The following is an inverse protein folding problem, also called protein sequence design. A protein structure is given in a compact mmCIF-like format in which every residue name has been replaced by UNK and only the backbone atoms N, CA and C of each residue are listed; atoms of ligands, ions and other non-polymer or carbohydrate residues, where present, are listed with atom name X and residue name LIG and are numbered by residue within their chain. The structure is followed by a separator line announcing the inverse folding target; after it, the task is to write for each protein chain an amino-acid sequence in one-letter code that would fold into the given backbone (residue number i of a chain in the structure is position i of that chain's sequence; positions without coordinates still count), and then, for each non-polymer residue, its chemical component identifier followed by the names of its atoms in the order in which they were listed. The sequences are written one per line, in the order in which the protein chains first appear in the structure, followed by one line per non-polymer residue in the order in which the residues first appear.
data_IF_885456687475
#
_entry.id   IF_885456687475
#
_cell.length_a   1.000
_cell.length_b   1.000
_cell.length_c   1.000
_cell.angle_alpha   90.00
_cell.angle_beta   90.00
_cell.angle_gamma   90.00
#
_symmetry.space_group_name_H-M   'P 1'
#
loop_
_entity.id
_entity.type
_entity.pdbx_description
1 polymer ?
#
# COMPACT_ATOMS: atom_id res chain seq x y z
N UNK A 1 -10.98 6.54 -27.97
CA UNK A 1 -11.19 5.15 -27.89
C UNK A 1 -10.80 4.05 -26.61
N UNK A 2 -11.96 3.90 -26.01
CA UNK A 2 -11.95 3.17 -24.82
C UNK A 2 -11.27 2.01 -25.07
N UNK A 3 -10.73 1.14 -23.79
CA UNK A 3 -9.91 -0.49 -23.42
C UNK A 3 -11.05 -1.03 -24.18
N UNK A 4 -10.84 -2.39 -24.36
CA UNK A 4 -12.19 -3.77 -24.23
C UNK A 4 -12.36 -3.65 -23.02
N UNK A 5 -12.84 -4.58 -22.60
CA UNK A 5 -13.12 -5.31 -21.31
C UNK A 5 -12.46 -6.04 -20.68
N UNK A 6 -11.83 -6.49 -21.31
CA UNK A 6 -10.43 -7.54 -21.17
C UNK A 6 -9.27 -6.63 -20.87
N UNK A 7 -8.98 -5.45 -22.07
CA UNK A 7 -7.65 -4.47 -21.81
C UNK A 7 -7.74 -3.78 -20.31
N UNK A 8 -9.00 -3.15 -20.27
CA UNK A 8 -9.42 -2.40 -18.89
C UNK A 8 -9.34 -3.10 -17.82
N UNK A 9 -9.68 -4.40 -17.64
CA UNK A 9 -9.24 -5.25 -16.26
C UNK A 9 -7.93 -5.27 -16.18
N UNK A 10 -7.45 -5.29 -17.51
CA UNK A 10 -5.39 -5.61 -17.12
C UNK A 10 -4.78 -4.24 -16.44
N UNK A 11 -5.65 -3.52 -17.01
CA UNK A 11 -5.31 -1.80 -17.22
C UNK A 11 -5.18 -1.86 -15.39
N UNK A 12 -6.50 -1.79 -14.89
CA UNK A 12 -6.67 -1.96 -13.45
C UNK A 12 -5.60 -2.59 -12.66
N UNK A 13 -5.33 -3.86 -13.04
CA UNK A 13 -4.34 -4.99 -12.24
C UNK A 13 -3.12 -4.47 -12.52
N UNK A 14 -2.48 -3.55 -13.26
CA UNK A 14 -1.37 -2.91 -13.39
C UNK A 14 -1.32 -1.74 -13.39
N UNK A 15 -2.01 -1.04 -12.72
CA UNK A 15 -2.12 0.52 -11.92
C UNK A 15 -2.05 -0.08 -10.41
N UNK A 16 -2.94 -0.72 -9.84
CA UNK A 16 -2.80 -1.10 -8.77
C UNK A 16 -1.66 -2.00 -8.55
N UNK A 17 -1.59 -2.72 -9.14
CA UNK A 17 0.07 -3.56 -9.02
C UNK A 17 1.24 -2.67 -8.41
N UNK A 18 1.22 -1.48 -8.70
CA UNK A 18 2.25 -0.19 -8.75
C UNK A 18 1.79 0.22 -7.28
N UNK A 19 0.78 0.22 -6.80
CA UNK A 19 0.33 0.70 -5.35
C UNK A 19 0.86 -0.53 -4.38
N UNK A 20 0.22 -1.95 -4.74
CA UNK A 20 0.97 -2.91 -4.16
C UNK A 20 2.59 -2.86 -3.75
N UNK A 21 3.46 -2.44 -4.51
CA UNK A 21 5.07 -2.38 -4.76
C UNK A 21 5.22 -1.10 -3.72
N UNK A 22 4.58 -0.07 -3.71
CA UNK A 22 4.56 0.95 -2.86
C UNK A 22 4.47 0.58 -1.41
N UNK A 23 3.68 0.34 -1.38
CA UNK A 23 2.95 -0.63 0.01
C UNK A 23 3.85 -1.62 0.48
N UNK A 24 4.21 -2.56 -0.09
CA UNK A 24 5.57 -3.44 0.19
C UNK A 24 6.95 -2.72 0.53
N UNK A 25 6.77 -1.33 -0.42
CA UNK A 25 8.82 -0.58 -0.18
C UNK A 25 8.29 0.03 1.21
N UNK A 26 6.92 0.53 1.58
CA UNK A 26 6.65 1.35 2.68
C UNK A 26 7.04 0.25 4.17
N UNK A 27 6.61 -1.18 3.90
CA UNK A 27 6.48 -2.37 4.73
C UNK A 27 8.12 -2.32 5.18
N UNK A 28 9.12 -2.70 4.14
CA UNK A 28 10.15 -2.42 4.12
C UNK A 28 11.18 -1.89 5.03
N UNK A 29 10.43 -0.40 4.84
CA UNK A 29 10.82 0.78 5.55
C UNK A 29 10.92 1.10 7.03
N UNK A 30 9.71 0.62 7.49
CA UNK A 30 9.19 0.60 8.87
C UNK A 30 10.15 -0.65 9.09
N UNK A 31 10.09 -1.82 8.84
CA UNK A 31 11.34 -2.95 9.09
C UNK A 31 12.25 -2.43 9.24
N UNK A 32 13.27 -1.74 8.40
CA UNK A 32 14.39 -1.12 9.07
C UNK A 32 14.47 -0.07 10.11
N UNK A 33 13.51 0.46 10.08
CA UNK A 33 13.03 1.49 11.33
C UNK A 33 12.99 0.87 12.20
N UNK A 34 12.56 -0.06 12.73
CA UNK A 34 12.02 -1.18 13.81
C UNK A 34 13.41 -1.58 14.47
N UNK A 35 13.98 -1.90 13.61
CA UNK A 35 15.74 -2.62 13.92
C UNK A 35 16.51 -1.57 14.49
N UNK A 36 16.41 -0.73 14.70
CA UNK A 36 17.32 0.65 15.58
C UNK A 36 16.34 0.97 16.50
N UNK A 37 15.04 1.10 16.89
CA UNK A 37 14.59 1.18 18.47
C UNK A 37 14.45 0.57 18.88
N UNK A 38 14.43 0.89 20.22
CA UNK A 38 14.33 0.67 21.77
C UNK A 38 12.72 -0.28 21.72
N UNK A 39 12.71 -1.40 22.78
CA UNK A 39 12.10 -1.90 22.68
C UNK A 39 10.17 -1.08 22.82
N UNK A 40 10.10 -0.33 23.94
CA UNK A 40 8.88 0.34 23.70
C UNK A 40 8.38 1.44 22.80
N UNK A 41 9.64 1.53 21.97
CA UNK A 41 9.15 2.44 20.83
C UNK A 41 8.58 1.75 19.68
N UNK A 42 9.73 -0.06 19.42
CA UNK A 42 9.38 -0.23 18.78
C UNK A 42 7.95 -1.26 19.20
N UNK A 43 7.56 -1.54 20.05
CA UNK A 43 5.97 -1.89 20.30
C UNK A 43 5.40 -0.83 19.74
N UNK A 44 5.35 0.71 19.77
CA UNK A 44 4.27 1.58 19.66
C UNK A 44 4.17 1.49 18.51
N UNK A 45 5.34 1.12 17.58
CA UNK A 45 5.73 1.64 16.40
C UNK A 45 4.71 0.08 15.14
N UNK A 46 4.81 -1.08 16.28
CA UNK A 46 4.37 -1.98 15.67
C UNK A 46 2.68 -2.23 15.53
N UNK A 47 1.92 -1.37 17.01
CA UNK A 47 0.49 -1.02 16.84
C UNK A 47 0.27 0.13 15.81
N UNK A 48 0.67 1.21 15.84
CA UNK A 48 0.28 2.47 15.38
C UNK A 48 0.51 2.16 13.69
N UNK A 49 1.33 2.01 13.52
CA UNK A 49 2.09 1.70 11.80
C UNK A 49 2.45 0.59 11.09
N UNK A 50 2.90 -0.46 11.47
CA UNK A 50 3.51 -1.80 10.89
C UNK A 50 2.03 -2.47 10.77
N UNK A 51 0.97 -2.79 11.80
CA UNK A 51 -0.14 -3.89 11.46
C UNK A 51 -1.28 -2.64 10.67
N UNK A 52 -1.28 -1.94 10.98
CA UNK A 52 -2.45 -1.27 9.82
C UNK A 52 -1.99 -1.36 8.48
N UNK A 53 -0.47 -0.87 8.67
CA UNK A 53 0.21 -0.94 7.17
C UNK A 53 0.19 -2.31 6.51
N UNK A 54 0.60 -3.12 7.16
CA UNK A 54 0.17 -4.95 6.84
C UNK A 54 -0.78 -5.30 6.25
N UNK A 55 -2.06 -4.83 7.34
CA UNK A 55 -3.63 -4.63 6.79
C UNK A 55 -3.66 -5.00 5.67
N UNK A 56 -3.06 -3.61 5.42
CA UNK A 56 -3.87 -2.57 3.88
C UNK A 56 -3.05 -3.28 3.03
N UNK A 57 -1.96 -3.78 3.02
CA UNK A 57 -0.98 -4.61 1.88
C UNK A 57 -1.56 -5.34 1.76
N UNK A 58 -1.35 -6.54 2.68
CA UNK A 58 -2.60 -7.76 2.25
C UNK A 58 -3.80 -7.86 1.91
N UNK A 59 -4.45 -6.59 2.38
CA UNK A 59 -5.94 -6.71 1.77
C UNK A 59 -5.91 -5.95 -0.59
N UNK A 60 -4.78 -5.18 -0.33
CA UNK A 60 -4.87 -5.02 -1.65
C UNK A 60 -4.92 -5.89 -2.25
N UNK A 61 -3.62 -6.49 -2.03
CA UNK A 61 -3.38 -8.10 -2.56
C UNK A 61 -4.06 -9.69 -2.95
N UNK A 62 -5.52 -9.51 -1.57
CA UNK A 62 -5.96 -9.92 -1.74
C UNK A 62 -7.41 -9.66 -3.02
N UNK A 63 -7.71 -8.00 -2.73
CA UNK A 63 -8.58 -7.69 -4.03
C UNK A 63 -8.20 -7.70 -5.32
N UNK A 64 -6.90 -7.79 -5.66
CA UNK A 64 -6.40 -7.67 -7.06
C UNK A 64 -6.21 -9.04 -7.58
N UNK A 65 -6.31 -10.28 -6.32
CA UNK A 65 -6.00 -11.26 -6.70
C UNK A 65 -7.17 -12.23 -7.15
N UNK A 66 -8.37 -11.74 -6.19
CA UNK A 66 -9.69 -12.13 -6.94
C UNK A 66 -10.14 -12.04 -7.39
N UNK A 67 -9.91 -10.51 -7.89
CA UNK A 67 -10.45 -9.41 -9.37
C UNK A 67 -9.96 -10.51 -10.16
N UNK A 68 -8.64 -10.41 -10.13
CA UNK A 68 -8.25 -11.27 -11.44
C UNK A 68 -9.00 -12.86 -11.83
N UNK A 69 -8.81 -13.47 -11.08
CA UNK A 69 -9.78 -14.78 -10.84
C UNK A 69 -11.19 -14.69 -11.23
N UNK A 70 -11.89 -13.82 -10.86
CA UNK A 70 -13.43 -13.66 -11.06
C UNK A 70 -13.20 -13.33 -12.77
N UNK A 71 -12.53 -12.33 -13.06
CA UNK A 71 -12.60 -11.67 -14.83
C UNK A 71 -11.99 -13.02 -15.35
N UNK A 72 -10.93 -14.23 -14.82
CA UNK A 72 -10.49 -15.18 -15.60
C UNK A 72 -9.13 -14.96 -16.58
N UNK A 73 -8.68 -13.49 -15.67
CA UNK A 73 -7.13 -13.41 -15.79
C UNK A 73 -6.35 -14.05 -15.49
N UNK A 74 -4.83 -14.20 -15.51
CA UNK A 74 -3.80 -14.73 -15.04
C UNK A 74 -3.76 -14.17 -13.56
N UNK A 75 -3.75 -14.99 -12.68
CA UNK A 75 -3.16 -14.51 -11.11
C UNK A 75 -1.74 -13.42 -11.28
N UNK A 76 -1.44 -12.68 -10.11
CA UNK A 76 -0.33 -12.26 -10.35
C UNK A 76 0.60 -12.30 -9.07
N UNK A 77 1.79 -12.16 -8.96
CA UNK A 77 2.99 -12.23 -8.29
C UNK A 77 2.99 -11.04 -7.55
N UNK A 78 2.67 -10.37 -6.45
CA UNK A 78 3.28 -9.41 -5.30
C UNK A 78 4.67 -9.51 -4.93
N UNK A 79 5.98 -9.68 -5.34
CA UNK A 79 7.00 -9.55 -4.78
C UNK A 79 7.52 -8.56 -3.65
N UNK A 80 8.23 -9.20 -2.80
CA UNK A 80 8.31 -8.07 -1.49
C UNK A 80 9.48 -7.17 -2.38
N UNK A 81 9.37 -6.01 -1.65
CA UNK A 81 10.60 -5.30 -1.88
C UNK A 81 11.51 -5.68 -0.94
N UNK A 82 13.00 -5.42 -1.51
CA UNK A 82 14.30 -5.77 -0.95
C UNK A 82 13.93 -4.89 0.06
N UNK A 83 15.20 -5.58 1.24
CA UNK A 83 15.41 -4.61 2.34
C UNK A 83 15.66 -3.28 2.05
N UNK A 84 15.53 -1.95 2.39
CA UNK A 84 16.35 -0.97 2.00
C UNK A 84 18.04 -1.26 2.57
N UNK A 85 18.50 0.02 2.32
CA UNK A 85 20.08 0.44 2.71
C UNK A 85 20.11 0.49 3.78
N UNK A 86 20.99 0.21 5.09
CA UNK A 86 20.41 0.72 6.27
C UNK A 86 20.37 2.54 6.63
N UNK A 87 19.78 2.85 7.28
CA UNK A 87 19.76 4.17 7.19
C UNK A 87 18.86 4.73 9.03
N UNK A 88 18.91 5.45 9.58
CA UNK A 88 18.40 5.91 10.60
C UNK A 88 16.88 6.34 10.90
N UNK A 89 16.47 6.06 12.08
CA UNK A 89 15.09 5.75 12.34
C UNK A 89 13.97 6.17 11.24
N UNK A 90 14.27 8.18 11.35
CA UNK A 90 14.03 9.13 11.12
C UNK A 90 13.39 9.06 9.28
N UNK A 91 14.88 9.03 9.10
CA UNK A 91 14.48 8.79 7.49
C UNK A 91 13.84 7.72 7.10
N UNK A 92 13.91 6.41 7.43
CA UNK A 92 13.31 5.12 7.92
C UNK A 92 11.70 5.57 7.11
N UNK A 93 11.10 6.18 8.44
CA UNK A 93 9.58 6.90 8.30
C UNK A 93 9.10 7.93 7.62
N UNK A 94 9.95 8.24 7.00
CA UNK A 94 9.78 9.49 5.78
C UNK A 94 10.16 8.56 5.06
N UNK A 95 10.55 7.39 4.62
CA UNK A 95 10.50 6.99 3.26
C UNK A 95 9.27 6.17 3.38
N UNK A 96 9.03 5.30 4.22
CA UNK A 96 7.58 4.85 4.41
C UNK A 96 6.61 5.61 4.38
N UNK A 97 6.73 7.11 4.72
CA UNK A 97 5.03 7.63 4.75
C UNK A 97 5.30 8.58 3.12
N UNK A 98 6.62 8.39 2.70
CA UNK A 98 6.67 8.79 0.96
C UNK A 98 5.73 7.61 0.38
N UNK A 99 6.31 6.29 0.82
CA UNK A 99 5.54 5.34 -0.13
C UNK A 99 4.45 5.14 -0.24
N UNK A 100 3.87 5.12 1.03
CA UNK A 100 2.38 5.22 1.51
C UNK A 100 1.98 5.80 1.09
N UNK A 101 1.93 7.42 0.58
CA UNK A 101 1.12 8.58 -0.04
C UNK A 101 1.47 8.50 -1.59
N UNK A 102 2.46 7.65 -2.36
CA UNK A 102 2.35 6.93 -3.25
C UNK A 102 1.35 6.07 -3.79
N UNK A 103 0.91 5.36 -2.93
CA UNK A 103 0.39 4.39 -2.80
C UNK A 103 -1.36 4.85 -3.22
N UNK A 104 -1.43 5.90 -2.13
CA UNK A 104 -2.75 6.15 -2.29
C UNK A 104 -2.80 7.26 -3.84
N UNK A 105 -1.86 7.88 -3.61
CA UNK A 105 -1.86 8.72 -5.34
C UNK A 105 -2.47 7.61 -6.19
N UNK A 106 -1.93 6.54 -6.25
CA UNK A 106 -1.90 5.58 -7.42
C UNK A 106 -3.42 5.25 -7.50
N UNK A 107 -3.87 4.50 -6.09
CA UNK A 107 -5.26 4.06 -6.31
C UNK A 107 -6.24 5.70 -6.34
N UNK A 108 -6.22 6.51 -5.88
CA UNK A 108 -7.07 7.70 -6.20
C UNK A 108 -7.17 8.06 -7.73
N UNK A 109 -5.85 7.81 -8.44
CA UNK A 109 -5.79 7.87 -10.41
C UNK A 109 -6.86 6.57 -10.87
N UNK A 110 -6.56 5.72 -10.12
CA UNK A 110 -7.01 4.71 -11.03
C UNK A 110 -8.73 4.49 -10.40
N UNK A 111 -9.31 5.68 -9.33
CA UNK A 111 -10.59 5.64 -9.26
C UNK A 111 -11.01 6.49 -9.81
N UNK A 112 -10.33 7.94 -10.13
CA UNK A 112 -10.86 8.75 -10.90
C UNK A 112 -10.73 8.38 -12.58
N UNK A 113 -9.90 7.35 -12.79
CA UNK A 113 -9.97 6.67 -14.26
C UNK A 113 -11.42 6.31 -14.75
N UNK A 114 -12.37 5.84 -13.56
CA UNK A 114 -13.81 5.22 -13.86
C UNK A 114 -13.39 4.14 -14.70
N UNK A 115 -12.42 3.31 -14.56
CA UNK A 115 -12.19 1.92 -14.91
C UNK A 115 -12.83 1.08 -13.99
N UNK A 116 -12.34 1.46 -12.26
CA UNK A 116 -13.44 0.26 -11.67
C UNK A 116 -14.48 0.48 -12.00
N UNK A 117 -15.37 1.28 -12.17
CA UNK A 117 -16.50 1.56 -12.15
C UNK A 117 -17.21 1.19 -13.70
N UNK A 118 -16.36 1.18 -14.90
CA UNK A 118 -16.58 0.27 -16.42
C UNK A 118 -16.54 -0.75 -16.17
N UNK A 119 -15.44 -1.33 -16.01
CA UNK A 119 -15.12 -3.25 -16.06
C UNK A 119 -14.85 -3.57 -14.71
N UNK A 120 -14.79 -3.25 -13.29
CA UNK A 120 -14.77 -3.95 -12.55
C UNK A 120 -15.93 -4.54 -11.28
N UNK A 121 -16.10 -4.27 -10.55
CA UNK A 121 -17.11 -5.00 -9.79
C UNK A 121 -17.27 -4.51 -8.69
N UNK A 122 -18.18 -4.82 -7.60
CA UNK A 122 -18.70 -4.40 -6.14
C UNK A 122 -17.78 -4.35 -5.55
N UNK A 123 -16.74 -5.84 -5.65
CA UNK A 123 -15.74 -6.69 -4.49
C UNK A 123 -14.21 -5.64 -4.94
N UNK A 124 -14.02 -4.83 -6.21
CA UNK A 124 -13.09 -4.51 -6.41
C UNK A 124 -12.73 -3.24 -6.26
N UNK A 125 -14.08 -2.40 -6.58
CA UNK A 125 -14.28 -0.90 -5.81
C UNK A 125 -14.05 -1.01 -4.35
N UNK A 126 -14.90 -1.98 -3.95
CA UNK A 126 -14.53 -1.81 -1.81
C UNK A 126 -13.73 -1.83 -1.64
N UNK A 127 -12.60 -3.34 -2.18
CA UNK A 127 -11.15 -3.34 -1.83
C UNK A 127 -10.11 -2.19 -1.82
N UNK A 128 -10.47 -1.10 -2.63
CA UNK A 128 -9.71 -0.24 -3.45
C UNK A 128 -9.95 0.92 -2.35
N UNK A 129 -11.84 1.26 -2.19
CA UNK A 129 -11.47 2.45 -1.41
C UNK A 129 -11.39 1.85 0.29
N UNK A 130 -11.28 0.55 0.69
CA UNK A 130 -11.08 -0.03 1.85
C UNK A 130 -9.62 0.30 2.32
N UNK A 131 -8.53 -0.24 1.38
CA UNK A 131 -6.98 -0.21 1.46
C UNK A 131 -6.86 1.73 1.67
N UNK A 132 -7.57 2.41 0.80
CA UNK A 132 -7.35 3.80 1.27
C UNK A 132 -7.50 4.19 2.15
N UNK A 133 -8.78 3.81 2.69
CA UNK A 133 -9.18 4.24 3.98
C UNK A 133 -7.97 3.96 5.08
N UNK A 134 -8.22 2.83 4.91
CA UNK A 134 -6.76 2.05 5.90
C UNK A 134 -5.46 2.72 5.78
N UNK A 135 -4.97 3.19 4.68
CA UNK A 135 -3.55 4.07 4.91
C UNK A 135 -3.99 5.53 5.06
N UNK A 136 -4.83 5.93 5.05
CA UNK A 136 -4.90 7.70 4.72
C UNK A 136 -4.81 8.17 6.37
N UNK A 137 -4.71 7.38 7.17
CA UNK A 137 -3.74 8.36 8.57
C UNK A 137 -2.43 7.99 8.93
N UNK A 138 -2.08 7.05 7.81
CA UNK A 138 -0.96 6.21 8.39
C UNK A 138 0.27 7.41 8.42
N UNK A 139 0.84 8.11 6.52
CA UNK A 139 1.68 9.30 6.89
C UNK A 139 1.98 10.47 7.35
N UNK A 140 0.50 10.81 8.25
CA UNK A 140 0.51 11.91 9.40
C UNK A 140 0.95 10.85 10.66
N UNK A 141 0.59 9.59 11.17
CA UNK A 141 1.09 8.98 12.04
C UNK A 141 2.68 8.93 11.87
N UNK A 142 3.15 8.53 10.91
CA UNK A 142 5.11 8.26 10.63
C UNK A 142 5.21 9.77 11.10
N UNK A 143 4.79 10.69 10.75
CA UNK A 143 4.96 12.11 10.92
C UNK A 143 5.06 12.45 12.89
N UNK A 144 4.36 11.92 13.36
CA UNK A 144 3.76 12.06 14.80
C UNK A 144 4.79 11.20 15.45
N UNK A 145 5.22 10.05 14.74
CA UNK A 145 6.05 9.32 16.06
C UNK A 145 7.30 9.69 15.20
N UNK A 146 7.56 10.36 14.36
CA UNK A 146 8.94 10.79 14.32
C UNK A 146 8.95 11.94 15.40
N UNK A 147 8.19 12.63 15.65
CA UNK A 147 8.39 14.10 16.69
C UNK A 147 8.91 13.15 17.82
N UNK A 148 8.34 12.08 17.87
CA UNK A 148 8.95 11.56 19.22
C UNK A 148 9.97 10.77 19.66
N UNK A 149 10.44 10.50 18.99
CA UNK A 149 12.02 9.97 18.61
C UNK A 149 12.97 11.19 18.76
N UNK A 150 12.90 11.94 19.10
CA UNK A 150 14.09 13.74 19.17
C UNK A 150 13.34 13.83 20.56
N UNK A 151 13.09 13.20 21.45
CA UNK A 151 12.66 13.30 22.95
C UNK A 151 13.39 12.57 23.96
#
# INVERSE_FOLDING_TARGET
MGYTTEEGRTQILDDAAAAVEQLSIAVAALGEAYEHLDEQAGDRMEARLFRPLQGAYGQLQRTLSEFAQRSGLPGRDFPQAPPPAPEDPRASLEHAADAIQAADEILAELQDSLLPVEVGDQQLRGGLSGTRSAIAQLPEACDDFIRTLGR
#
